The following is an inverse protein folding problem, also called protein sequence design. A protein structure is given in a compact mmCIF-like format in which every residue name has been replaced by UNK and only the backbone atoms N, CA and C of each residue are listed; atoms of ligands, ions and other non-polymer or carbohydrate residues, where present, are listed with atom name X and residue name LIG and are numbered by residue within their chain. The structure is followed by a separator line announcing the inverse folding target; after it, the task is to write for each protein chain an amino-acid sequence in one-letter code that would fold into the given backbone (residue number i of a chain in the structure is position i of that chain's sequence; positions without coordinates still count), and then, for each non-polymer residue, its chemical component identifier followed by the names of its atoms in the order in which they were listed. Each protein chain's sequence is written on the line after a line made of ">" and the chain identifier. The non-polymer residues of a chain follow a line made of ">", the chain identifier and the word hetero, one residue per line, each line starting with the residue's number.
data_IF_208700292159
#
_entry.id   IF_208700292159
#
_cell.length_a   1.000
_cell.length_b   1.000
_cell.length_c   1.000
_cell.angle_alpha   90.00
_cell.angle_beta   90.00
_cell.angle_gamma   90.00
#
_symmetry.space_group_name_H-M   'P 1'
#
loop_
_entity.id
_entity.type
_entity.pdbx_description
1 polymer ?
#
# COMPACT_ATOMS: atom_id res chain seq x y z
N UNK A 1 12.77 28.30 -3.09
CA UNK A 1 13.37 28.78 -1.79
C UNK A 1 12.73 27.73 -0.67
N UNK A 2 13.69 26.33 -1.03
CA UNK A 2 13.52 25.09 0.35
C UNK A 2 13.18 26.31 1.62
N UNK A 3 11.47 26.06 1.88
CA UNK A 3 11.65 26.19 3.61
C UNK A 3 12.35 25.40 4.46
N UNK A 4 13.07 25.49 4.88
CA UNK A 4 14.25 25.20 6.05
C UNK A 4 12.95 24.34 6.75
N UNK A 5 13.86 22.55 7.78
CA UNK A 5 12.60 22.11 7.87
C UNK A 5 11.84 22.93 9.56
N UNK A 6 11.81 23.83 9.53
CA UNK A 6 12.18 24.18 11.79
C UNK A 6 10.38 24.34 11.88
N UNK A 7 9.72 24.78 10.75
CA UNK A 7 7.88 24.80 10.98
C UNK A 7 7.40 23.63 10.50
N UNK A 8 8.17 22.64 10.66
CA UNK A 8 7.28 21.09 10.46
C UNK A 8 7.55 20.24 11.62
N UNK A 9 8.40 20.60 12.75
CA UNK A 9 8.55 19.61 13.74
C UNK A 9 7.26 19.52 14.85
N UNK A 10 6.14 18.09 14.70
CA UNK A 10 5.56 17.97 15.80
C UNK A 10 6.41 17.38 17.11
N UNK A 11 5.66 17.80 18.14
CA UNK A 11 6.25 17.79 19.74
C UNK A 11 4.84 16.40 19.67
N UNK A 12 5.91 15.23 20.76
CA UNK A 12 4.85 14.31 21.44
C UNK A 12 5.31 13.88 22.76
N UNK A 13 4.53 13.64 23.80
CA UNK A 13 5.12 13.28 25.29
C UNK A 13 5.09 11.87 25.11
N UNK A 14 6.71 11.69 25.55
CA UNK A 14 7.01 10.30 25.71
C UNK A 14 7.28 10.24 27.28
N UNK A 15 7.32 9.05 27.71
CA UNK A 15 7.25 8.44 29.56
C UNK A 15 8.84 8.01 29.12
N UNK A 16 9.37 7.64 28.20
CA UNK A 16 10.84 7.20 28.14
C UNK A 16 11.88 8.59 27.94
N UNK A 17 12.89 8.36 28.53
CA UNK A 17 13.68 9.60 28.15
C UNK A 17 14.67 9.68 26.80
N UNK A 18 14.25 10.38 25.57
CA UNK A 18 15.23 10.10 24.59
C UNK A 18 16.00 11.50 24.10
N UNK A 19 17.28 10.78 23.75
CA UNK A 19 18.07 12.14 23.33
C UNK A 19 17.65 13.02 21.79
N UNK A 20 17.70 13.99 22.45
CA UNK A 20 17.69 15.39 21.71
C UNK A 20 18.55 15.50 20.76
N UNK A 21 19.58 15.25 20.44
CA UNK A 21 20.83 14.83 19.15
C UNK A 21 21.00 14.01 18.67
N UNK A 22 19.91 13.30 18.53
CA UNK A 22 20.14 11.81 18.13
C UNK A 22 19.27 11.43 16.85
N UNK A 23 18.13 12.14 17.25
CA UNK A 23 16.64 11.71 16.20
C UNK A 23 16.62 13.06 15.68
N UNK A 24 15.93 12.26 13.86
CA UNK A 24 15.25 13.18 13.37
C UNK A 24 13.89 13.55 13.87
N UNK A 25 13.59 14.97 14.20
CA UNK A 25 12.19 15.19 14.60
C UNK A 25 11.56 15.48 13.65
N UNK A 26 10.40 14.92 14.26
CA UNK A 26 9.01 14.42 13.53
C UNK A 26 8.61 15.40 12.76
N UNK A 27 8.01 15.39 11.38
CA UNK A 27 7.69 16.35 10.78
C UNK A 27 5.91 15.74 10.51
N UNK A 28 5.28 17.02 10.70
CA UNK A 28 3.59 17.31 10.23
C UNK A 28 3.76 17.33 9.11
N UNK A 29 2.17 16.46 8.84
CA UNK A 29 2.02 15.98 7.43
C UNK A 29 2.79 15.28 6.64
N UNK A 30 3.71 14.56 7.21
CA UNK A 30 4.86 13.80 6.56
C UNK A 30 4.56 12.40 6.10
N UNK A 31 4.71 11.56 5.48
CA UNK A 31 4.11 10.24 5.75
C UNK A 31 5.56 9.54 6.61
N UNK A 32 4.84 8.15 7.29
CA UNK A 32 5.56 8.07 8.34
C UNK A 32 5.74 6.12 7.97
N UNK A 33 6.78 5.50 8.01
CA UNK A 33 6.69 4.01 8.53
C UNK A 33 7.21 4.17 10.07
N UNK A 34 6.62 2.51 10.79
CA UNK A 34 7.07 2.35 11.58
C UNK A 34 7.18 0.74 11.51
N UNK A 35 8.69 0.34 11.82
CA UNK A 35 8.71 -0.67 11.51
C UNK A 35 9.23 -2.10 13.30
N UNK A 36 8.25 -2.47 13.44
CA UNK A 36 8.60 -3.50 14.54
C UNK A 36 9.93 -4.70 13.98
N UNK A 37 10.70 -4.98 14.65
CA UNK A 37 11.60 -6.06 13.94
C UNK A 37 12.52 -6.41 15.16
N UNK A 38 13.33 -7.64 14.55
CA UNK A 38 14.27 -8.23 15.35
C UNK A 38 15.93 -7.69 14.70
N UNK A 39 15.59 -6.83 13.40
CA UNK A 39 17.16 -6.51 12.64
C UNK A 39 16.75 -5.02 12.36
N UNK A 40 16.82 -4.18 13.58
CA UNK A 40 16.33 -2.45 13.12
C UNK A 40 18.11 -2.00 12.19
N UNK A 41 19.11 -2.81 12.26
CA UNK A 41 20.23 -2.33 11.57
C UNK A 41 19.85 -3.03 10.04
N UNK A 42 18.70 -3.68 9.40
CA UNK A 42 18.45 -3.37 8.24
C UNK A 42 17.89 -2.99 7.58
N UNK A 43 17.44 -1.29 7.93
CA UNK A 43 16.82 -0.29 7.94
C UNK A 43 17.92 0.42 7.51
N UNK A 44 17.59 1.81 7.02
CA UNK A 44 16.93 1.67 5.95
C UNK A 44 16.68 0.82 4.85
N UNK A 45 18.11 0.38 4.70
CA UNK A 45 18.70 -0.60 3.61
C UNK A 45 18.52 0.55 2.50
N UNK A 46 17.75 -0.52 1.44
CA UNK A 46 17.84 -0.27 0.06
C UNK A 46 16.83 1.36 0.10
N UNK A 47 16.02 1.25 0.91
CA UNK A 47 14.89 2.61 0.95
C UNK A 47 16.16 3.67 1.29
N UNK A 48 16.93 3.47 1.65
CA UNK A 48 18.51 4.70 1.82
C UNK A 48 18.91 5.20 1.10
N UNK A 49 18.55 4.63 -0.47
CA UNK A 49 19.57 4.49 -1.83
C UNK A 49 18.23 5.43 -2.75
N UNK A 50 19.23 6.11 -3.84
CA UNK A 50 18.37 6.32 -4.93
C UNK A 50 17.03 7.08 -4.49
N UNK A 51 16.13 7.13 -4.86
CA UNK A 51 15.04 8.40 -5.34
C UNK A 51 14.53 8.46 -4.29
N UNK A 52 14.04 6.70 -3.60
CA UNK A 52 13.72 6.33 -1.58
C UNK A 52 14.33 7.07 -0.69
N UNK A 53 15.67 6.86 -1.15
CA UNK A 53 16.74 7.74 -0.21
C UNK A 53 16.99 9.57 -0.22
N UNK A 54 16.67 10.00 -1.37
CA UNK A 54 16.73 11.08 -1.65
C UNK A 54 15.89 11.91 -0.72
N UNK A 55 14.40 11.26 -0.59
CA UNK A 55 13.16 11.45 -0.68
C UNK A 55 13.39 11.45 1.04
N UNK A 56 13.87 10.45 1.84
CA UNK A 56 13.83 10.21 3.02
C UNK A 56 14.72 11.32 3.54
N UNK A 57 15.91 11.79 2.69
CA UNK A 57 16.56 12.63 3.48
C UNK A 57 16.32 14.57 3.33
N UNK A 58 15.59 14.43 2.23
CA UNK A 58 14.55 15.71 2.15
C UNK A 58 13.61 15.55 2.77
N UNK A 59 12.85 15.20 3.46
CA UNK A 59 11.95 14.62 4.66
C UNK A 59 10.71 14.61 3.85
N UNK A 60 10.69 14.35 2.68
CA UNK A 60 9.22 13.68 1.88
C UNK A 60 8.45 12.29 2.63
N UNK A 61 9.22 11.97 3.55
CA UNK A 61 8.67 10.64 4.28
C UNK A 61 9.34 10.91 5.61
N UNK A 62 9.31 9.78 6.13
CA UNK A 62 9.96 9.43 7.49
C UNK A 62 9.68 7.57 7.64
N UNK A 63 11.07 7.60 8.34
CA UNK A 63 10.61 5.99 8.85
C UNK A 63 11.69 5.79 10.13
N UNK A 64 10.96 4.70 10.69
CA UNK A 64 11.58 4.83 12.47
C UNK A 64 11.47 3.04 12.68
N UNK A 65 12.30 2.43 13.08
CA UNK A 65 12.24 0.93 13.67
C UNK A 65 12.22 0.89 14.99
N UNK A 66 11.80 0.00 15.26
CA UNK A 66 11.65 -0.58 16.75
C UNK A 66 12.30 -1.76 17.12
N UNK A 67 13.39 -1.88 17.62
CA UNK A 67 13.63 -3.02 18.06
C UNK A 67 13.36 -3.94 19.13
N UNK A 68 12.49 -4.56 18.44
CA UNK A 68 11.54 -5.68 19.49
C UNK A 68 12.55 -6.47 20.53
N UNK A 69 13.38 -7.11 20.62
CA UNK A 69 14.35 -7.04 21.99
C UNK A 69 13.88 -6.04 23.11
N UNK A 70 13.88 -4.52 22.52
CA UNK A 70 13.39 -3.87 23.73
C UNK A 70 12.27 -4.08 24.41
N UNK A 71 11.49 -4.85 24.40
CA UNK A 71 10.61 -5.33 24.75
C UNK A 71 10.95 -6.78 25.63
N UNK A 72 11.86 -7.64 25.26
CA UNK A 72 11.61 -8.42 25.42
C UNK A 72 12.28 -9.19 27.02
N UNK A 73 11.51 -10.38 27.92
CA UNK A 73 11.18 -10.52 29.16
C UNK A 73 12.31 -11.14 29.95
N UNK A 74 13.34 -10.72 30.67
CA UNK A 74 14.48 -10.87 31.72
C UNK A 74 15.20 -10.41 31.28
N UNK A 75 16.70 -10.90 31.90
CA UNK A 75 17.75 -10.80 31.83
C UNK A 75 18.32 -10.88 30.18
N UNK A 76 17.77 -11.83 29.13
CA UNK A 76 18.58 -12.01 27.88
C UNK A 76 17.11 -11.29 27.05
N UNK A 77 16.23 -10.91 27.31
CA UNK A 77 15.59 -10.32 26.58
C UNK A 77 15.03 -11.16 25.60
N UNK A 78 14.40 -12.10 26.19
CA UNK A 78 13.51 -13.04 25.15
C UNK A 78 12.35 -12.53 24.50
N UNK A 79 12.20 -13.21 23.49
CA UNK A 79 11.21 -12.06 22.32
C UNK A 79 10.34 -13.09 21.75
N UNK A 80 10.26 -14.77 21.98
CA UNK A 80 10.06 -15.64 21.56
C UNK A 80 10.15 -16.94 22.62
N UNK A 81 9.27 -17.82 22.19
CA UNK A 81 8.90 -19.27 22.86
C UNK A 81 8.62 -20.39 22.29
N UNK A 82 9.09 -21.51 22.58
CA UNK A 82 8.37 -22.94 21.94
C UNK A 82 6.83 -22.97 21.36
N UNK A 83 6.64 -23.34 20.71
CA UNK A 83 4.83 -23.56 20.02
C UNK A 83 4.14 -24.55 20.83
N UNK A 84 3.01 -23.67 21.41
CA UNK A 84 2.16 -24.47 22.45
C UNK A 84 1.84 -25.95 21.67
N UNK A 85 1.68 -26.47 21.85
CA UNK A 85 0.94 -27.98 21.23
C UNK A 85 2.68 -28.77 20.48
N UNK A 86 3.29 -28.11 20.71
CA UNK A 86 4.56 -28.97 20.42
C UNK A 86 4.94 -28.31 19.14
N UNK A 87 6.15 -28.73 18.22
CA UNK A 87 7.15 -28.39 16.92
C UNK A 87 8.35 -28.17 17.58
N UNK A 88 8.92 -27.73 16.13
CA UNK A 88 10.27 -27.32 15.81
C UNK A 88 9.80 -26.04 15.85
N UNK A 89 11.02 -24.97 15.94
CA UNK A 89 10.98 -23.69 16.18
C UNK A 89 10.63 -23.25 17.58
N UNK A 90 10.40 -21.60 17.19
CA UNK A 90 9.76 -20.62 18.23
C UNK A 90 8.71 -19.60 17.45
N UNK A 91 8.10 -19.62 18.17
CA UNK A 91 7.00 -18.30 18.32
C UNK A 91 7.05 -16.96 18.83
N UNK A 92 7.35 -16.00 18.23
CA UNK A 92 7.57 -14.51 18.96
C UNK A 92 6.11 -14.52 19.69
N UNK A 93 6.48 -13.99 21.17
CA UNK A 93 5.74 -14.21 22.35
C UNK A 93 4.56 -12.67 22.44
N UNK A 94 3.16 -13.12 22.56
CA UNK A 94 2.33 -11.94 22.52
C UNK A 94 2.66 -10.64 23.82
N UNK A 95 2.90 -11.15 24.76
CA UNK A 95 3.14 -9.90 25.71
C UNK A 95 4.28 -8.90 25.45
N UNK A 96 5.19 -9.45 24.45
CA UNK A 96 6.57 -9.20 23.95
C UNK A 96 5.66 -7.72 22.82
N UNK A 97 5.29 -8.61 22.44
CA UNK A 97 4.88 -7.90 20.48
C UNK A 97 3.96 -6.72 20.88
N UNK A 98 2.74 -7.05 22.06
CA UNK A 98 1.72 -6.33 22.51
C UNK A 98 2.13 -4.69 22.84
N UNK A 99 3.18 -4.74 23.71
CA UNK A 99 4.32 -4.16 24.22
C UNK A 99 4.44 -2.81 23.39
N UNK A 100 5.47 -3.27 22.23
CA UNK A 100 5.84 -2.88 21.09
C UNK A 100 4.61 -2.40 20.24
N UNK A 101 3.51 -3.37 20.23
CA UNK A 101 2.51 -1.87 19.25
C UNK A 101 1.73 -1.15 19.56
N UNK A 102 1.50 -1.28 21.47
CA UNK A 102 1.14 -0.14 21.86
C UNK A 102 1.89 1.65 22.19
N UNK A 103 3.38 0.82 22.21
CA UNK A 103 4.03 1.95 21.81
C UNK A 103 4.07 2.69 20.42
N UNK A 104 4.05 2.05 19.39
CA UNK A 104 4.11 2.75 18.25
C UNK A 104 2.55 2.88 17.49
N UNK A 105 1.61 2.51 18.42
CA UNK A 105 0.01 3.01 18.06
C UNK A 105 0.06 4.32 19.10
N UNK A 106 0.88 4.47 19.85
CA UNK A 106 0.65 6.02 21.01
C UNK A 106 1.58 6.61 20.03
N UNK A 107 2.53 6.50 18.86
CA UNK A 107 3.19 7.27 18.57
C UNK A 107 2.79 7.70 16.92
N UNK A 108 1.76 6.58 16.95
CA UNK A 108 0.99 7.01 15.25
C UNK A 108 0.27 7.98 15.17
N UNK A 109 -0.09 8.52 13.98
CA UNK A 109 -0.73 9.82 13.90
C UNK A 109 -1.71 9.33 12.71
N UNK A 110 -3.13 10.12 12.84
CA UNK A 110 -3.93 9.93 11.54
C UNK A 110 -4.20 8.33 11.21
N UNK A 111 -4.43 7.83 9.69
CA UNK A 111 -4.65 6.84 9.36
C UNK A 111 -3.15 6.22 8.69
N UNK A 112 -3.13 4.94 10.07
CA UNK A 112 -1.28 4.53 9.86
C UNK A 112 -1.97 2.97 10.33
N UNK A 113 -1.98 1.85 9.01
CA UNK A 113 -2.51 0.59 9.70
C UNK A 113 -1.16 -0.36 10.38
N UNK A 114 -1.79 -1.19 10.58
CA UNK A 114 -1.16 -2.04 11.60
C UNK A 114 -0.97 -3.59 10.68
N UNK A 115 0.33 -3.83 9.97
CA UNK A 115 0.11 -4.90 8.92
C UNK A 115 1.54 -5.55 9.42
N UNK A 116 1.02 -7.02 9.67
CA UNK A 116 2.36 -7.64 9.56
C UNK A 116 2.09 -8.87 8.63
N UNK A 117 3.81 -8.89 7.86
CA UNK A 117 3.92 -9.63 6.40
C UNK A 117 4.20 -11.09 7.11
N UNK A 118 3.45 -11.69 6.31
CA UNK A 118 2.42 -13.06 6.73
C UNK A 118 2.17 -13.95 5.50
N UNK A 119 2.80 -15.17 4.68
CA UNK A 119 2.56 -15.27 3.46
C UNK A 119 1.17 -16.22 3.65
N UNK A 120 0.76 -15.82 5.04
CA UNK A 120 -0.93 -16.14 4.66
C UNK A 120 -1.92 -15.31 4.61
N UNK A 121 -1.11 -13.72 4.25
CA UNK A 121 -1.88 -12.54 4.01
C UNK A 121 -2.17 -12.66 2.92
N UNK A 122 -3.10 -11.64 2.47
CA UNK A 122 -3.72 -11.12 1.28
C UNK A 122 -2.20 -11.02 0.03
N UNK A 123 -2.01 -11.09 -0.58
CA UNK A 123 -0.70 -10.61 -1.80
C UNK A 123 -1.00 -9.29 -2.19
N UNK A 124 -0.06 -8.82 -1.68
CA UNK A 124 0.56 -7.29 -2.08
C UNK A 124 0.32 -6.89 -3.11
N UNK A 125 -0.42 -6.08 -4.10
CA UNK A 125 -0.77 -5.78 -5.15
C UNK A 125 -0.73 -3.86 -5.22
N UNK A 126 -0.46 -3.29 -6.61
CA UNK A 126 -0.79 -2.00 -7.04
C UNK A 126 -1.56 -1.34 -6.43
N UNK A 127 -2.37 -1.41 -5.97
CA UNK A 127 -3.96 -0.96 -5.44
C UNK A 127 -3.60 -0.21 -3.82
N UNK A 128 -3.09 -1.78 -3.37
CA UNK A 128 -2.28 -1.55 -2.28
C UNK A 128 -1.55 -0.39 -1.77
N UNK A 129 -0.51 -0.24 -2.78
CA UNK A 129 0.73 0.66 -2.23
C UNK A 129 -0.07 1.72 -2.82
N UNK A 130 -1.12 2.21 -3.69
CA UNK A 130 -1.55 3.40 -3.86
C UNK A 130 -2.43 3.65 -2.72
N UNK A 131 -2.96 2.46 -2.12
CA UNK A 131 -4.13 3.21 -1.04
C UNK A 131 -3.15 3.37 0.26
N UNK A 132 -1.69 2.71 0.76
CA UNK A 132 -0.90 3.24 1.62
C UNK A 132 -0.34 4.20 1.49
N UNK A 133 -0.17 4.60 0.24
CA UNK A 133 0.62 6.02 -0.37
C UNK A 133 -0.09 7.37 -0.22
N UNK A 134 -1.75 6.86 0.44
CA UNK A 134 -2.95 8.02 0.67
C UNK A 134 -2.99 8.22 1.74
N UNK A 135 -2.90 7.28 2.93
CA UNK A 135 -2.67 7.11 4.14
C UNK A 135 -1.36 7.97 4.71
N UNK A 136 -1.38 8.03 6.29
CA UNK A 136 -0.97 8.91 7.02
C UNK A 136 0.81 8.26 7.13
N UNK A 137 0.59 7.03 6.83
CA UNK A 137 1.71 5.98 7.43
C UNK A 137 1.35 4.63 7.45
N UNK A 138 2.24 3.55 7.88
CA UNK A 138 2.23 2.15 7.87
C UNK A 138 2.85 1.92 9.26
N UNK A 139 2.14 0.61 9.78
CA UNK A 139 3.35 0.52 10.97
C UNK A 139 3.34 -1.09 10.36
N UNK A 140 4.30 -2.13 10.61
CA UNK A 140 4.89 -2.70 10.16
C UNK A 140 5.49 -3.97 10.96
N UNK A 141 5.01 -4.87 10.97
CA UNK A 141 5.86 -5.91 11.57
C UNK A 141 6.24 -7.24 11.07
N UNK A 142 7.74 -7.04 11.42
CA UNK A 142 8.45 -8.37 10.33
C UNK A 142 8.35 -9.34 11.24
N UNK A 143 7.90 -10.62 10.91
CA UNK A 143 7.98 -11.78 11.98
C UNK A 143 9.56 -12.24 11.73
N UNK A 144 9.78 -13.58 12.33
CA UNK A 144 10.86 -14.20 12.27
C UNK A 144 10.34 -15.66 13.11
N UNK A 145 11.18 -16.60 12.86
CA UNK A 145 10.81 -17.95 12.98
C UNK A 145 9.61 -18.55 12.68
N UNK A 146 8.61 -19.59 13.62
CA UNK A 146 7.65 -19.80 13.17
C UNK A 146 6.23 -18.71 12.62
N UNK A 147 6.79 -17.19 13.24
CA UNK A 147 5.61 -16.30 13.24
C UNK A 147 5.12 -15.80 14.64
N UNK A 148 3.91 -15.28 14.62
CA UNK A 148 3.73 -14.11 15.93
C UNK A 148 2.37 -14.88 16.30
N UNK A 149 2.52 -15.07 17.74
CA UNK A 149 1.27 -15.46 18.61
C UNK A 149 0.00 -15.18 17.34
N UNK A 150 -0.99 -15.91 17.25
CA UNK A 150 -2.21 -15.80 16.55
C UNK A 150 -3.30 -14.20 17.64
N UNK A 151 -3.30 -15.08 19.47
CA UNK A 151 -3.84 -13.64 19.59
C UNK A 151 -3.27 -12.50 19.97
N UNK A 152 -2.40 -12.19 19.29
CA UNK A 152 -1.93 -10.76 18.57
C UNK A 152 -2.36 -10.08 17.52
N UNK A 153 -2.41 -11.23 16.80
CA UNK A 153 -3.18 -10.52 15.17
C UNK A 153 -4.52 -10.65 15.31
N UNK A 154 -5.24 -11.16 16.43
CA UNK A 154 -6.66 -11.22 16.67
C UNK A 154 -6.99 -9.94 17.51
N UNK A 155 -6.26 -9.53 18.50
CA UNK A 155 -6.43 -8.69 19.13
C UNK A 155 -6.22 -7.29 19.07
N UNK A 156 -5.21 -7.33 18.31
CA UNK A 156 -5.15 -5.62 17.54
C UNK A 156 -5.71 -5.86 16.22
N UNK A 157 -6.50 -6.86 15.79
CA UNK A 157 -6.87 -6.70 14.29
C UNK A 157 -5.98 -6.40 13.13
N UNK A 158 -4.81 -7.50 13.23
CA UNK A 158 -3.62 -6.63 12.39
C UNK A 158 -3.50 -7.47 10.87
N UNK A 159 -3.58 -6.74 10.10
CA UNK A 159 -3.88 -6.51 8.37
C UNK A 159 -2.34 -7.53 7.84
N UNK A 160 -3.04 -9.26 7.75
CA UNK A 160 -1.89 -9.43 7.41
C UNK A 160 -1.43 -9.44 5.62
N UNK A 161 -0.07 -9.59 5.33
CA UNK A 161 0.18 -9.14 3.94
C UNK A 161 1.03 -10.44 3.46
N UNK A 162 1.05 -10.56 2.03
CA UNK A 162 1.74 -11.67 1.94
C UNK A 162 2.38 -11.08 0.52
N UNK A 163 4.08 -10.95 0.10
CA UNK A 163 4.79 -10.87 -0.77
C UNK A 163 4.34 -11.38 -2.33
N UNK A 164 3.77 -12.86 -1.64
CA UNK A 164 3.77 -13.86 -2.65
C UNK A 164 4.28 -15.22 -2.29
N UNK A 165 3.48 -16.43 -3.16
CA UNK A 165 3.41 -18.11 -2.78
C UNK A 165 4.70 -18.59 -2.62
N UNK A 166 5.93 -17.76 -1.28
CA UNK A 166 6.59 -18.18 -1.16
C UNK A 166 7.33 -17.83 0.65
N UNK A 167 8.47 -18.38 0.82
CA UNK A 167 8.39 -18.53 2.02
C UNK A 167 9.90 -17.85 2.41
N UNK A 168 9.98 -16.92 3.14
CA UNK A 168 11.29 -16.06 3.46
C UNK A 168 11.56 -16.58 5.02
N UNK A 169 13.05 -15.70 5.12
CA UNK A 169 13.65 -16.15 6.40
C UNK A 169 13.27 -14.95 7.96
N UNK A 170 12.32 -14.03 7.29
CA UNK A 170 11.79 -12.86 8.19
C UNK A 170 10.71 -11.91 7.21
N UNK A 171 10.13 -11.12 7.64
CA UNK A 171 9.33 -10.05 7.21
C UNK A 171 10.28 -8.77 6.75
N UNK A 172 11.53 -8.42 6.95
CA UNK A 172 11.99 -7.53 6.54
C UNK A 172 12.52 -6.96 5.07
N UNK A 173 12.18 -7.63 4.13
CA UNK A 173 12.37 -7.99 2.97
C UNK A 173 10.94 -7.93 2.23
N UNK A 174 9.70 -8.04 2.79
CA UNK A 174 9.01 -7.96 2.38
C UNK A 174 8.29 -6.32 2.56
N UNK A 175 8.78 -5.60 3.78
CA UNK A 175 8.72 -4.83 4.49
C UNK A 175 9.23 -3.68 3.90
N UNK A 176 10.30 -3.94 3.19
CA UNK A 176 11.45 -2.91 2.01
C UNK A 176 10.55 -2.94 0.68
N UNK A 177 10.43 -4.67 0.16
CA UNK A 177 9.56 -4.05 -1.23
C UNK A 177 8.54 -3.38 -0.74
N UNK A 178 7.39 -3.65 0.19
CA UNK A 178 5.82 -2.66 0.43
C UNK A 178 6.27 -1.53 0.82
N UNK A 179 7.34 -1.00 0.81
CA UNK A 179 7.79 0.13 1.28
C UNK A 179 8.58 1.08 -0.06
N UNK A 180 9.39 0.43 -0.40
CA UNK A 180 9.79 1.10 -2.06
C UNK A 180 8.32 0.82 -2.86
N UNK A 181 7.68 0.38 -2.71
CA UNK A 181 6.35 0.31 -3.78
C UNK A 181 5.22 1.51 -3.38
N UNK A 182 5.30 1.64 -2.14
CA UNK A 182 3.93 2.69 -1.41
C UNK A 182 5.14 4.24 -1.96
N UNK A 183 6.19 4.27 -1.21
CA UNK A 183 6.76 5.52 -0.99
C UNK A 183 7.51 6.06 -2.15
N UNK A 184 7.28 5.33 -3.55
CA UNK A 184 7.48 6.20 -4.92
C UNK A 184 6.36 6.81 -5.15
N UNK A 185 5.29 6.18 -4.83
CA UNK A 185 3.83 6.75 -5.18
C UNK A 185 3.51 8.13 -4.54
N UNK A 186 4.33 8.38 -3.27
CA UNK A 186 4.37 10.04 -2.83
C UNK A 186 4.75 10.86 -3.47
N UNK A 187 3.57 12.24 -3.38
CA UNK A 187 4.16 13.23 -3.94
C UNK A 187 5.47 14.03 -3.54
N UNK A 188 6.32 14.23 -4.84
CA UNK A 188 7.31 14.97 -4.84
C UNK A 188 8.47 13.84 -4.78
N UNK A 189 8.43 12.49 -4.39
CA UNK A 189 8.82 11.25 -4.62
C UNK A 189 9.76 10.86 -6.20
N UNK A 190 8.95 10.84 -7.22
CA UNK A 190 9.19 10.77 -8.28
C UNK A 190 9.41 11.62 -9.26
N UNK A 191 10.17 12.19 -9.70
CA UNK A 191 10.85 13.80 -10.57
C UNK A 191 9.68 13.90 -11.39
N UNK A 192 9.22 12.98 -12.28
CA UNK A 192 8.07 13.16 -13.55
C UNK A 192 6.96 12.54 -13.03
N UNK A 193 5.89 13.17 -12.78
CA UNK A 193 4.41 12.86 -12.56
C UNK A 193 3.81 11.42 -13.30
N UNK A 194 4.17 12.00 -15.10
CA UNK A 194 3.92 11.00 -15.97
C UNK A 194 4.67 9.80 -16.36
N UNK A 195 5.87 9.62 -15.55
CA UNK A 195 6.39 8.27 -15.32
C UNK A 195 5.51 7.11 -14.80
N UNK A 196 4.87 7.63 -13.36
CA UNK A 196 3.96 6.50 -12.78
C UNK A 196 2.68 6.30 -13.17
N UNK A 197 2.38 7.14 -14.31
CA UNK A 197 1.13 6.85 -15.23
C UNK A 197 1.44 5.92 -16.33
N UNK A 198 2.08 5.56 -17.21
CA UNK A 198 2.47 4.69 -17.92
C UNK A 198 3.34 3.81 -17.87
N UNK A 199 2.96 3.38 -16.39
CA UNK A 199 4.03 1.91 -16.02
C UNK A 199 3.14 0.78 -15.69
N UNK A 200 3.69 -0.03 -15.62
CA UNK A 200 2.91 -1.74 -15.90
C UNK A 200 2.09 -1.83 -14.62
N UNK A 201 0.67 -2.39 -14.91
CA UNK A 201 0.04 -2.31 -13.86
C UNK A 201 -1.00 -1.27 -13.40
N UNK A 202 -0.36 0.04 -14.06
CA UNK A 202 -1.25 1.50 -13.65
C UNK A 202 -2.93 1.37 -14.31
N UNK A 203 -3.07 0.57 -15.69
CA UNK A 203 -4.16 0.27 -16.43
C UNK A 203 -4.25 -1.34 -16.60
N UNK A 204 -3.63 -2.03 -15.86
CA UNK A 204 -4.22 -3.24 -15.49
C UNK A 204 -3.16 -4.17 -16.60
N UNK A 205 -2.23 -4.13 -17.18
CA UNK A 205 -1.71 -3.95 -18.60
C UNK A 205 0.14 -4.26 -18.21
N UNK A 206 0.57 -5.16 -18.50
CA UNK A 206 2.17 -4.98 -18.88
C UNK A 206 2.48 -3.93 -19.69
N UNK A 207 3.83 -2.99 -19.67
CA UNK A 207 4.10 -2.26 -19.93
C UNK A 207 4.60 -2.71 -21.50
N UNK A 208 4.78 -1.60 -22.76
CA UNK A 208 5.37 -1.81 -23.96
C UNK A 208 6.97 -2.09 -23.87
N UNK A 209 8.09 -3.16 -24.88
CA UNK A 209 9.29 -2.99 -24.76
C UNK A 209 9.96 -1.62 -24.70
N UNK A 210 10.90 -1.38 -23.96
CA UNK A 210 11.45 0.24 -23.97
C UNK A 210 12.82 -0.22 -25.02
N UNK A 211 12.95 1.04 -25.86
CA UNK A 211 13.92 1.08 -26.30
C UNK A 211 14.85 2.58 -25.90
N UNK A 212 16.31 2.30 -26.38
CA UNK A 212 17.60 3.56 -26.46
C UNK A 212 18.28 3.56 -27.44
N UNK A 213 19.40 4.34 -27.46
CA UNK A 213 20.39 4.62 -28.08
C UNK A 213 21.17 3.25 -28.04
N UNK A 214 21.95 2.56 -28.85
CA UNK A 214 22.13 3.35 -30.29
C UNK A 214 21.23 2.34 -30.94
N UNK A 215 20.75 3.19 -32.32
CA UNK A 215 19.64 2.78 -33.02
C UNK A 215 20.07 1.10 -33.45
N UNK A 216 21.02 1.13 -34.22
CA UNK A 216 21.19 -0.59 -33.95
C UNK A 216 22.09 -0.88 -33.17
N UNK A 217 21.76 -2.29 -32.63
CA UNK A 217 22.95 -3.17 -31.90
C UNK A 217 22.72 -4.57 -32.60
N UNK A 218 23.94 -4.77 -32.95
CA UNK A 218 24.27 -6.56 -33.43
C UNK A 218 23.13 -6.90 -34.74
N UNK A 219 22.76 -6.02 -35.15
CA UNK A 219 21.88 -6.09 -36.27
C UNK A 219 20.37 -5.59 -36.37
N UNK A 220 19.94 -5.46 -34.76
CA UNK A 220 18.91 -5.16 -34.11
C UNK A 220 17.98 -3.57 -34.35
N UNK A 221 17.43 -3.26 -34.95
CA UNK A 221 16.76 -1.66 -35.03
C UNK A 221 15.73 -1.54 -34.18
N UNK A 222 16.06 -0.48 -33.60
CA UNK A 222 14.71 0.41 -32.94
C UNK A 222 13.47 0.42 -33.70
N UNK A 223 12.27 0.10 -33.40
CA UNK A 223 11.45 0.09 -34.71
C UNK A 223 11.20 1.24 -35.32
N UNK A 224 11.23 1.21 -36.34
CA UNK A 224 10.71 2.47 -36.98
C UNK A 224 9.66 3.86 -36.28
N UNK A 225 8.70 3.85 -35.92
CA UNK A 225 7.62 3.85 -35.83
C UNK A 225 8.43 5.08 -34.38
N UNK A 226 8.83 4.45 -33.84
CA UNK A 226 9.64 4.77 -32.17
C UNK A 226 10.49 6.29 -32.65
N UNK A 227 11.46 6.15 -33.97
CA UNK A 227 12.02 7.19 -34.26
C UNK A 227 11.28 8.01 -35.19
N UNK A 228 10.02 8.00 -35.63
CA UNK A 228 9.11 8.91 -36.51
C UNK A 228 8.86 10.15 -35.88
N UNK A 229 9.12 10.38 -34.35
CA UNK A 229 8.94 11.26 -33.81
C UNK A 229 7.48 12.06 -33.91
N UNK A 230 6.24 10.89 -34.55
CA UNK A 230 5.25 10.70 -34.52
C UNK A 230 4.28 10.43 -33.28
N UNK A 231 4.01 11.17 -32.32
CA UNK A 231 3.93 10.79 -31.05
C UNK A 231 1.99 10.39 -30.65
N UNK A 232 1.01 10.43 -32.27
CA UNK A 232 -0.06 9.92 -32.09
C UNK A 232 0.31 8.01 -32.22
N UNK A 233 1.52 8.09 -33.45
CA UNK A 233 1.31 6.69 -33.62
C UNK A 233 2.34 5.82 -32.84
N UNK A 234 3.49 6.60 -32.06
CA UNK A 234 4.14 5.82 -31.01
C UNK A 234 3.12 5.50 -30.00
N UNK A 235 2.16 6.40 -29.40
CA UNK A 235 1.27 6.41 -28.11
C UNK A 235 0.48 4.97 -28.63
N UNK A 236 -0.33 4.50 -29.67
CA UNK A 236 -1.08 3.44 -30.65
C UNK A 236 0.07 2.18 -30.33
N UNK A 237 1.15 2.64 -30.75
CA UNK A 237 2.63 1.57 -31.09
C UNK A 237 2.49 0.75 -29.05
N UNK A 238 2.80 2.00 -28.47
CA UNK A 238 2.76 1.55 -27.39
C UNK A 238 1.55 0.70 -26.25
N UNK A 239 0.43 0.96 -26.50
CA UNK A 239 -0.48 0.60 -26.04
C UNK A 239 -0.98 -1.12 -27.22
N UNK A 240 -0.65 -0.88 -28.19
CA UNK A 240 -0.92 -2.49 -29.05
C UNK A 240 0.17 -3.28 -28.66
N UNK A 241 1.75 -3.09 -27.63
CA UNK A 241 2.62 -3.93 -27.22
C UNK A 241 2.12 -4.16 -26.35
N UNK A 242 1.65 -3.27 -25.21
CA UNK A 242 1.67 -3.95 -23.85
C UNK A 242 0.14 -5.02 -23.92
N UNK A 243 -0.59 -4.60 -24.36
CA UNK A 243 -1.64 -5.36 -25.23
C UNK A 243 -1.21 -6.86 -25.35
N UNK A 244 -0.44 -6.80 -26.22
CA UNK A 244 0.21 -7.87 -26.76
C UNK A 244 0.93 -8.77 -26.21
N UNK A 245 2.04 -8.01 -24.90
CA UNK A 245 2.77 -8.51 -24.11
C UNK A 245 1.68 -9.33 -23.12
N UNK A 246 1.13 -8.56 -22.58
CA UNK A 246 0.26 -8.34 -21.44
C UNK A 246 -0.82 -10.30 -22.13
N UNK A 247 -1.32 -10.26 -22.93
CA UNK A 247 -1.69 -11.34 -23.66
C UNK A 247 -1.34 -12.59 -23.44
N UNK A 248 0.06 -12.54 -23.68
CA UNK A 248 1.32 -13.50 -23.90
C UNK A 248 1.94 -14.02 -23.00
N UNK A 249 1.88 -12.99 -21.82
CA UNK A 249 2.69 -13.05 -20.51
C UNK A 249 1.83 -13.01 -19.34
N UNK A 250 0.99 -12.60 -19.32
CA UNK A 250 0.51 -12.59 -18.07
C UNK A 250 -1.42 -12.63 -18.48
N UNK A 251 -1.92 -13.72 -19.37
CA UNK A 251 -3.26 -14.09 -19.64
C UNK A 251 -3.97 -13.85 -18.47
N UNK A 252 -3.64 -13.89 -17.46
CA UNK A 252 -5.02 -13.96 -16.06
C UNK A 252 -5.06 -11.89 -15.77
N UNK A 253 -4.14 -11.11 -16.44
CA UNK A 253 -4.10 -10.04 -15.93
C UNK A 253 -4.78 -9.42 -17.01
N UNK A 254 -4.74 -9.76 -18.40
CA UNK A 254 -5.42 -9.73 -20.08
C UNK A 254 -6.53 -9.72 -19.50
N UNK A 255 -7.12 -11.24 -19.26
CA UNK A 255 -8.44 -11.80 -18.95
C UNK A 255 -9.03 -10.52 -17.54
N UNK A 256 -8.53 -10.13 -16.74
CA UNK A 256 -9.10 -9.60 -15.66
C UNK A 256 -9.11 -7.99 -16.28
N UNK A 257 -8.33 -7.42 -17.40
CA UNK A 257 -8.11 -6.27 -18.16
C UNK A 257 -9.23 -6.06 -19.03
N UNK A 258 -9.42 -7.11 -20.01
CA UNK A 258 -10.61 -7.43 -20.24
C UNK A 258 -12.37 -7.50 -19.79
N UNK A 259 -11.98 -8.29 -18.74
CA UNK A 259 -13.04 -8.06 -17.90
C UNK A 259 -13.56 -6.56 -16.96
N UNK A 260 -12.48 -6.03 -16.89
CA UNK A 260 -12.55 -4.52 -16.70
C UNK A 260 -13.44 -3.43 -17.62
N UNK A 261 -13.59 -4.30 -19.06
CA UNK A 261 -14.10 -3.68 -20.21
C UNK A 261 -15.28 -4.72 -20.21
N UNK A 262 -15.80 -5.47 -19.38
CA UNK A 262 -17.28 -6.52 -19.58
C UNK A 262 -17.57 -7.02 -17.90
N UNK A 263 -16.96 -6.25 -17.39
CA UNK A 263 -17.15 -6.54 -15.81
C UNK A 263 -17.60 -4.84 -15.64
N UNK A 264 -18.95 -4.32 -15.96
CA UNK A 264 -19.31 -3.37 -15.56
C UNK A 264 -20.99 -3.61 -14.32
N UNK A 265 -20.42 -4.26 -13.47
CA UNK A 265 -21.20 -4.25 -12.28
C UNK A 265 -22.28 -3.12 -12.42
N UNK A 266 -21.83 -1.95 -12.73
CA UNK A 266 -21.45 -0.72 -12.36
C UNK A 266 -23.27 -0.20 -13.73
N UNK A 267 -22.61 -0.59 -15.10
CA UNK A 267 -23.72 -1.05 -16.07
C UNK A 267 -24.97 -1.25 -15.61
N UNK A 268 -24.97 -2.26 -15.01
CA UNK A 268 -26.51 -2.70 -14.43
C UNK A 268 -27.14 -1.87 -13.48
N UNK A 269 -26.32 -0.95 -12.72
CA UNK A 269 -26.77 -0.48 -12.19
C UNK A 269 -27.43 1.18 -13.29
N UNK A 270 -28.66 1.20 -13.87
CA UNK A 270 -29.45 2.23 -14.21
C UNK A 270 -30.49 2.44 -13.79
N UNK A 271 -31.13 2.38 -12.54
CA UNK A 271 -31.81 3.12 -11.54
C UNK A 271 -31.29 2.99 -9.87
N UNK A 272 -32.63 3.19 -8.91
CA UNK A 272 -32.24 3.65 -7.76
C UNK A 272 -32.45 1.86 -7.50
N UNK A 273 -32.87 0.88 -8.04
CA UNK A 273 -33.11 -0.39 -7.87
C UNK A 273 -32.33 -1.29 -8.15
N UNK A 274 -31.41 -1.11 -9.50
CA UNK A 274 -30.22 -1.90 -9.26
C UNK A 274 -29.04 -1.23 -8.71
N UNK A 275 -28.89 -0.18 -8.21
CA UNK A 275 -28.12 0.36 -7.59
C UNK A 275 -28.44 -0.30 -5.66
N UNK A 276 -29.69 -0.61 -5.57
CA UNK A 276 -29.87 -1.25 -4.06
C UNK A 276 -29.67 -2.65 -4.13
N UNK A 277 -29.53 -3.41 -5.37
CA UNK A 277 -29.25 -4.91 -5.34
C UNK A 277 -27.29 -4.86 -5.17
N UNK A 278 -27.04 -4.20 -6.02
CA UNK A 278 -25.60 -3.77 -5.89
C UNK A 278 -25.13 -3.58 -5.00
N UNK A 279 -25.48 -3.01 -3.61
CA UNK A 279 -25.21 -2.36 -2.45
C UNK A 279 -25.13 -3.73 -1.79
N UNK A 280 -26.32 -4.42 -2.09
CA UNK A 280 -26.26 -5.77 -1.10
C UNK A 280 -25.81 -6.60 -1.34
N UNK A 281 -25.64 -7.19 -2.54
CA UNK A 281 -24.51 -7.93 -3.05
C UNK A 281 -23.14 -7.73 -2.46
N UNK A 282 -22.89 -6.36 -2.01
CA UNK A 282 -21.22 -6.18 -1.65
C UNK A 282 -21.14 -5.45 -0.69
N UNK A 283 -21.69 -5.89 0.08
CA UNK A 283 -21.36 -5.90 1.99
C UNK A 283 -22.40 -4.51 2.18
N UNK A 284 -23.48 -4.02 1.91
CA UNK A 284 -23.47 -2.78 2.58
C UNK A 284 -25.46 -3.15 2.21
N UNK A 285 -25.96 -4.00 3.03
CA UNK A 285 -27.25 -4.79 3.17
C UNK A 285 -28.02 -3.87 3.73
N UNK A 286 -28.02 -2.75 4.67
CA UNK A 286 -28.70 -2.16 5.23
C UNK A 286 -28.92 -0.45 4.64
N UNK A 287 -28.14 -0.73 3.71
CA UNK A 287 -27.98 1.19 2.79
C UNK A 287 -29.07 1.04 2.08
N UNK A 288 -29.17 -0.68 1.25
CA UNK A 288 -30.12 -0.57 -0.18
C UNK A 288 -31.75 -0.17 0.43
N UNK A 289 -32.68 -0.57 1.29
CA UNK A 289 -33.52 -0.10 2.29
C UNK A 289 -33.87 0.98 1.79
N UNK A 290 -32.64 2.01 3.16
CA UNK A 290 -33.04 3.39 3.19
C UNK A 290 -33.07 4.00 1.87
N UNK A 291 -31.77 3.76 1.09
CA UNK A 291 -31.56 4.38 -0.37
C UNK A 291 -33.16 4.66 -1.13
N UNK A 292 -33.91 3.35 -0.69
CA UNK A 292 -34.87 3.59 -1.70
C UNK A 292 -36.15 4.57 -1.15
N UNK A 293 -36.03 4.35 0.13
CA UNK A 293 -37.14 5.15 1.13
C UNK A 293 -37.55 6.55 0.79
N UNK A 294 -35.33 7.04 0.29
CA UNK A 294 -35.49 8.62 0.45
C UNK A 294 -35.71 9.22 -0.68
N UNK A 295 -35.62 8.12 -2.11
CA UNK A 295 -35.81 8.61 -3.41
C UNK A 295 -37.30 8.35 -3.59
N UNK A 296 -38.19 7.37 -2.34
CA UNK A 296 -39.67 7.74 -3.06
C UNK A 296 -39.80 8.86 -1.67
N UNK A 297 -39.35 9.40 -1.22
CA UNK A 297 -39.64 10.64 -0.55
C UNK A 297 -39.60 11.65 -1.07
N UNK A 298 -38.33 11.81 -1.68
CA UNK A 298 -38.06 13.47 -2.54
C UNK A 298 -38.68 14.06 -3.69
N UNK A 299 -38.77 12.48 -4.64
CA UNK A 299 -39.45 13.17 -5.46
C UNK A 299 -38.49 13.29 -6.61
N UNK A 300 -37.26 13.77 -6.73
CA UNK A 300 -36.34 14.23 -7.50
C UNK A 300 -35.64 12.57 -8.31
N UNK A 301 -35.32 13.40 -9.70
CA UNK A 301 -34.62 12.43 -10.79
C UNK A 301 -33.11 12.71 -9.68
N UNK A 302 -32.88 11.84 -9.10
CA UNK A 302 -30.90 11.47 -8.37
C UNK A 302 -30.33 11.50 -9.90
N UNK A 303 -29.53 12.08 -10.32
CA UNK A 303 -28.52 12.12 -11.01
C UNK A 303 -27.67 11.24 -10.96
N UNK A 304 -27.71 9.89 -10.26
CA UNK A 304 -26.67 8.81 -10.41
C UNK A 304 -25.32 9.65 -11.18
N UNK A 305 -24.25 10.10 -10.16
CA UNK A 305 -22.99 9.98 -11.24
C UNK A 305 -22.18 8.62 -11.61
N UNK A 306 -21.66 8.79 -13.23
CA UNK A 306 -20.98 7.50 -13.55
C UNK A 306 -20.74 6.53 -12.65
N UNK A 307 -19.99 6.92 -11.44
CA UNK A 307 -19.62 6.15 -10.56
C UNK A 307 -20.86 5.82 -8.96
N UNK A 308 -20.92 4.89 -8.95
CA UNK A 308 -22.18 4.07 -7.68
C UNK A 308 -21.31 4.27 -6.36
N UNK A 309 -19.87 4.12 -6.40
CA UNK A 309 -19.34 4.40 -5.34
C UNK A 309 -19.17 5.62 -4.93
N UNK A 310 -19.71 6.88 -5.77
CA UNK A 310 -19.90 8.52 -5.27
C UNK A 310 -21.59 8.58 -5.21
N UNK A 311 -22.45 7.86 -5.72
CA UNK A 311 -23.32 7.68 -5.60
C UNK A 311 -23.67 7.28 -4.56
N UNK A 312 -23.27 6.30 -3.67
CA UNK A 312 -22.94 5.83 -2.59
C UNK A 312 -22.70 6.80 -1.38
N UNK A 313 -21.64 7.17 -1.72
CA UNK A 313 -21.17 8.43 -0.90
C UNK A 313 -21.94 9.48 -0.14
N UNK A 314 -22.60 9.85 -1.91
CA UNK A 314 -23.25 11.09 -1.79
C UNK A 314 -24.40 10.98 -1.25
N UNK A 315 -25.46 9.49 -1.05
CA UNK A 315 -26.32 9.26 -0.30
C UNK A 315 -26.43 8.50 0.75
N UNK A 316 -25.02 8.02 1.45
CA UNK A 316 -24.74 8.34 2.97
C UNK A 316 -24.55 9.33 3.19
N UNK A 317 -24.67 10.66 2.43
CA UNK A 317 -24.21 11.91 3.04
C UNK A 317 -25.52 12.65 3.46
N UNK A 318 -26.21 12.56 2.26
CA UNK A 318 -27.97 12.69 2.08
C UNK A 318 -28.80 12.26 3.46
N UNK A 319 -28.16 11.36 3.74
CA UNK A 319 -29.52 10.25 4.78
C UNK A 319 -28.96 10.96 5.92
N UNK A 320 -28.11 11.65 6.10
CA UNK A 320 -27.42 12.38 7.24
C UNK A 320 -27.95 13.56 7.65
N UNK A 321 -28.73 14.03 6.80
CA UNK A 321 -28.79 15.48 7.00
C UNK A 321 -28.09 16.57 6.59
#
# INVERSE_FOLDING_TARGET
>A
MTLKSHGRKSISASLKPRSLMDEAPRLSGVWQAQVITLLPQAFPGILGESLTGKALKDGLWQMTTVDLRSYGIGKHRNVDDTPAGGGAGMVLRADVMGAAIEDILAQSRGNAPLIYLSPRGRRFDQQMARNLARADGVNLICGRFEGLDERVIEEYGILEVSLGDFVMTGGEIAAQAMLDATVRLLPGVLGNADSAVEESFSEGLLEHPQYTKPAEWQGRTIPDVLMSGHHGNIAKWRQAMGEAITRARRPDLWAAARAGLLDDPVAMVQDAESLAVFLERHGAPDAGPALLTVLRETGDQISLPVNPWQAAAQLFWLARG
#
